data_IF_514096488175
#
_entry.id   IF_514096488175
#
_cell.length_a   1.000
_cell.length_b   1.000
_cell.length_c   1.000
_cell.angle_alpha   90.00
_cell.angle_beta   90.00
_cell.angle_gamma   90.00
#
_symmetry.space_group_name_H-M   'P 1'
#
loop_
_entity.id
_entity.type
_entity.pdbx_description
1 polymer ?
#
# COMPACT_ATOMS: atom_id res chain seq x y z
N UNK A 1 -4.97 7.02 67.56
CA UNK A 1 -4.31 7.10 66.71
C UNK A 1 -4.85 6.39 65.72
N UNK A 2 -5.98 6.76 64.26
CA UNK A 2 -7.01 6.64 63.22
C UNK A 2 -5.59 6.37 62.20
N UNK A 3 -5.63 5.42 61.64
CA UNK A 3 -5.05 4.95 60.47
C UNK A 3 -6.04 4.57 59.25
N UNK A 4 -6.15 5.15 58.57
CA UNK A 4 -5.71 5.99 57.35
C UNK A 4 -5.98 4.19 56.36
N UNK A 5 -7.19 4.50 55.45
CA UNK A 5 -6.62 3.70 54.21
C UNK A 5 -7.70 5.07 53.23
N UNK A 6 -7.10 5.11 51.73
CA UNK A 6 -7.68 6.09 51.13
C UNK A 6 -7.31 5.36 50.15
N UNK A 7 -8.51 4.70 48.70
CA UNK A 7 -8.10 4.00 47.60
C UNK A 7 -7.72 4.34 46.96
N UNK A 8 -6.45 4.70 46.95
CA UNK A 8 -6.18 5.20 45.28
C UNK A 8 -5.97 4.49 44.37
N UNK A 9 -7.02 4.19 43.41
CA UNK A 9 -7.27 3.68 41.89
C UNK A 9 -5.99 4.21 40.98
N UNK A 10 -5.40 3.61 40.74
CA UNK A 10 -4.25 3.43 39.58
C UNK A 10 -5.29 2.62 38.17
N UNK A 11 -5.94 3.62 37.51
CA UNK A 11 -6.25 3.30 36.29
C UNK A 11 -5.07 3.70 35.68
N UNK A 12 -4.08 1.87 35.54
CA UNK A 12 -2.98 2.13 34.65
C UNK A 12 -3.81 1.69 33.14
N UNK A 13 -4.38 2.58 32.42
CA UNK A 13 -4.47 2.32 30.89
C UNK A 13 -3.54 2.20 30.23
N UNK A 14 -3.22 0.66 30.07
CA UNK A 14 -1.92 0.38 28.75
C UNK A 14 -2.87 0.50 27.70
N UNK A 15 -2.02 1.74 26.85
CA UNK A 15 -2.60 1.93 25.56
C UNK A 15 -1.75 0.76 25.39
N UNK A 16 -1.96 -0.52 24.70
CA UNK A 16 -1.27 -1.16 23.61
C UNK A 16 -1.36 -0.58 22.75
N UNK A 17 0.29 -0.26 21.99
CA UNK A 17 -0.07 0.35 20.68
C UNK A 17 -0.21 -1.36 19.74
N UNK A 18 -1.67 -1.23 19.52
CA UNK A 18 -2.29 -2.26 18.77
C UNK A 18 -3.12 -1.18 17.78
N UNK A 19 -2.61 -0.57 16.96
CA UNK A 19 -3.62 0.22 16.00
C UNK A 19 -3.79 1.46 15.46
N UNK A 20 -1.74 1.68 15.58
CA UNK A 20 -1.23 2.69 14.20
C UNK A 20 -1.24 2.14 13.06
N UNK A 21 -1.90 1.64 12.15
CA UNK A 21 -2.07 1.68 10.94
C UNK A 21 -3.10 2.63 9.94
N UNK A 22 -2.24 3.64 9.66
CA UNK A 22 -2.80 4.42 8.05
C UNK A 22 -2.99 6.38 8.42
N UNK A 23 -2.78 6.28 9.88
CA UNK A 23 -3.45 8.04 9.99
C UNK A 23 -2.52 8.58 10.46
N UNK A 24 -1.34 7.81 11.14
CA UNK A 24 -0.15 9.06 11.25
C UNK A 24 1.10 9.19 10.31
N UNK A 25 0.84 9.01 9.02
CA UNK A 25 1.37 9.30 8.01
C UNK A 25 1.52 10.79 7.13
N UNK A 26 0.22 10.94 7.42
CA UNK A 26 -0.34 12.49 6.31
C UNK A 26 0.58 13.29 6.24
N UNK A 27 1.78 13.73 6.74
CA UNK A 27 2.79 14.57 6.04
C UNK A 27 4.42 14.08 6.99
N UNK A 28 4.45 12.93 6.61
CA UNK A 28 5.54 11.91 7.31
C UNK A 28 6.45 12.13 5.77
N UNK A 29 8.09 12.91 6.24
CA UNK A 29 8.93 12.97 5.17
C UNK A 29 8.83 11.78 4.35
N UNK A 30 9.18 11.24 3.41
CA UNK A 30 9.29 10.36 2.93
C UNK A 30 10.78 9.43 2.68
N UNK A 31 10.48 8.85 3.63
CA UNK A 31 12.12 7.78 3.86
C UNK A 31 12.86 7.75 2.50
N UNK A 32 14.18 7.77 2.74
CA UNK A 32 15.39 7.03 2.06
C UNK A 32 15.33 5.59 1.93
N UNK A 33 14.56 5.30 0.91
CA UNK A 33 14.49 4.07 0.41
C UNK A 33 15.61 3.52 -0.44
N UNK A 34 16.55 2.39 -0.31
CA UNK A 34 17.67 2.12 -1.21
C UNK A 34 17.66 0.09 -1.29
N UNK A 35 16.58 -0.31 -2.30
CA UNK A 35 16.64 -1.83 -2.32
C UNK A 35 16.64 -1.63 -3.82
N UNK A 36 17.17 -3.46 -4.18
CA UNK A 36 17.27 -3.72 -5.02
C UNK A 36 15.99 -4.20 -5.39
N UNK A 37 15.61 -4.36 -7.22
CA UNK A 37 14.41 -4.83 -7.27
C UNK A 37 14.20 -6.40 -6.57
N UNK A 38 14.90 -6.94 -6.65
CA UNK A 38 14.35 -8.81 -6.01
C UNK A 38 14.58 -8.66 -4.69
N UNK A 39 15.15 -7.80 -3.65
CA UNK A 39 15.11 -7.93 -2.16
C UNK A 39 14.26 -7.20 -1.75
N UNK A 40 12.71 -6.44 -2.30
CA UNK A 40 11.87 -5.98 -1.07
C UNK A 40 11.06 -7.46 -0.39
N UNK A 41 11.18 -7.39 0.28
CA UNK A 41 10.48 -8.27 1.19
C UNK A 41 9.24 -7.85 1.25
N UNK A 42 8.45 -7.66 0.67
CA UNK A 42 6.87 -7.05 0.33
C UNK A 42 6.15 -8.58 1.28
N UNK A 43 5.64 -8.30 2.13
CA UNK A 43 5.10 -9.53 2.60
C UNK A 43 3.78 -9.22 3.27
N UNK A 44 3.48 -7.57 3.77
CA UNK A 44 2.52 -6.94 4.22
C UNK A 44 1.01 -7.06 3.16
N UNK A 45 0.44 -7.86 3.88
CA UNK A 45 -0.99 -7.34 2.82
C UNK A 45 -1.66 -6.37 2.58
N UNK A 46 -1.78 -5.61 1.18
CA UNK A 46 -2.63 -4.61 1.20
C UNK A 46 -3.96 -4.53 1.17
N UNK A 47 -4.76 -5.94 1.09
CA UNK A 47 -6.06 -6.11 0.87
C UNK A 47 -7.43 -5.20 1.51
N UNK A 48 -6.50 -5.03 2.64
CA UNK A 48 -7.78 -3.58 3.83
C UNK A 48 -7.25 -2.22 3.13
N UNK A 49 -6.10 -1.97 2.74
CA UNK A 49 -5.48 -0.89 2.31
C UNK A 49 -6.53 0.33 1.61
N UNK A 50 -6.71 1.44 1.77
CA UNK A 50 -7.70 2.44 0.85
C UNK A 50 -6.93 2.72 -0.21
N UNK A 51 -7.30 2.64 -0.90
CA UNK A 51 -6.60 3.45 -2.32
C UNK A 51 -5.75 2.12 -3.02
N UNK A 52 -5.80 1.41 -2.42
CA UNK A 52 -5.10 -0.52 -2.95
C UNK A 52 -5.60 -1.09 -3.81
N UNK A 53 -5.90 -2.09 -5.22
CA UNK A 53 -6.97 -2.81 -5.35
C UNK A 53 -7.08 -3.79 -4.76
N UNK A 54 -7.54 -4.58 -4.20
CA UNK A 54 -8.76 -5.41 -3.07
C UNK A 54 -8.34 -6.74 -4.29
N UNK A 55 -6.92 -6.94 -3.39
CA UNK A 55 -6.44 -8.37 -4.34
C UNK A 55 -5.94 -9.30 -3.61
N UNK A 56 -5.93 -10.54 -3.53
CA UNK A 56 -5.90 -11.52 -2.63
C UNK A 56 -4.29 -11.88 -3.23
N UNK A 57 -3.57 -11.97 -2.41
CA UNK A 57 -2.17 -12.43 -2.68
C UNK A 57 -1.61 -10.93 -3.20
N UNK A 58 -1.94 -9.57 -3.08
CA UNK A 58 -1.09 -8.76 -3.12
C UNK A 58 -0.63 -7.94 -2.07
N UNK A 59 0.36 -7.95 -1.64
CA UNK A 59 1.58 -7.25 -0.31
C UNK A 59 2.01 -5.40 -0.67
N UNK A 60 2.62 -5.07 -0.15
CA UNK A 60 2.80 -3.75 -0.27
C UNK A 60 3.47 -2.69 0.53
N UNK A 61 3.98 -2.30 0.34
CA UNK A 61 4.62 -1.04 1.12
C UNK A 61 4.30 0.39 0.94
N UNK A 62 3.78 0.87 1.64
CA UNK A 62 3.25 2.46 1.26
C UNK A 62 4.78 3.04 1.89
N UNK A 63 5.20 4.47 0.57
CA UNK A 63 6.25 4.74 0.85
C UNK A 63 6.01 6.55 1.31
N UNK A 64 5.02 7.03 0.47
CA UNK A 64 4.82 8.20 0.61
C UNK A 64 3.34 8.28 0.92
N UNK A 65 1.83 8.92 1.31
CA UNK A 65 0.77 9.31 1.09
C UNK A 65 0.49 10.33 2.28
N UNK A 66 -0.34 11.30 1.29
CA UNK A 66 -1.10 12.39 2.09
C UNK A 66 -2.30 12.10 1.72
N UNK A 67 -3.54 11.36 2.69
CA UNK A 67 -4.66 11.45 2.10
C UNK A 67 -5.54 12.47 2.63
N UNK A 68 -4.81 13.64 2.95
CA UNK A 68 -5.71 14.68 2.95
C UNK A 68 -5.33 16.36 1.88
N UNK A 69 -4.62 15.80 1.08
CA UNK A 69 -3.62 16.35 0.24
C UNK A 69 -3.29 15.93 -0.88
N UNK A 70 -4.11 16.86 -2.26
CA UNK A 70 -3.57 16.36 -3.49
C UNK A 70 -1.79 16.38 -3.43
N UNK A 71 -1.43 15.33 -4.08
CA UNK A 71 -0.09 14.86 -4.17
C UNK A 71 0.50 13.56 -4.85
N UNK A 72 2.05 13.58 -4.78
CA UNK A 72 2.54 12.43 -5.24
C UNK A 72 1.82 11.16 -4.02
N UNK A 73 1.41 10.18 -4.28
CA UNK A 73 1.62 8.63 -3.92
C UNK A 73 1.95 7.46 -4.17
N UNK A 74 2.97 7.02 -3.20
CA UNK A 74 4.31 6.63 -3.71
C UNK A 74 4.40 5.09 -2.95
N UNK A 75 4.09 4.04 -3.86
CA UNK A 75 3.87 2.62 -3.14
C UNK A 75 4.97 1.48 -3.61
N UNK A 76 5.31 0.71 -2.99
CA UNK A 76 5.96 -0.42 -3.43
C UNK A 76 4.59 -1.58 -3.27
N UNK A 77 4.64 -2.55 -4.63
CA UNK A 77 3.52 -3.38 -4.95
C UNK A 77 4.06 -4.78 -5.27
N UNK A 78 3.81 -5.69 -4.69
CA UNK A 78 4.63 -7.25 -4.83
C UNK A 78 2.75 -7.51 -5.22
N UNK A 79 2.42 -8.54 -6.23
CA UNK A 79 1.33 -9.60 -6.79
C UNK A 79 2.16 -11.04 -7.38
N UNK A 80 1.68 -11.67 -6.38
CA UNK A 80 1.69 -13.05 -6.64
C UNK A 80 1.42 -13.38 -7.95
N UNK A 81 2.48 -14.37 -8.63
CA UNK A 81 2.19 -14.72 -9.80
C UNK A 81 0.44 -15.58 -10.17
N UNK A 82 0.26 -14.94 -11.25
CA UNK A 82 -1.13 -15.50 -11.63
C UNK A 82 -2.55 -15.03 -10.68
N UNK A 83 -2.25 -13.90 -10.23
CA UNK A 83 -3.21 -13.15 -9.97
C UNK A 83 -3.11 -12.02 -10.97
N UNK A 84 -4.98 -11.56 -10.97
CA UNK A 84 -5.43 -10.67 -11.46
C UNK A 84 -5.72 -9.06 -11.20
N UNK A 85 -5.78 -8.08 -11.12
CA UNK A 85 -6.70 -7.05 -10.57
C UNK A 85 -7.87 -6.83 -11.85
N UNK A 86 -9.16 -6.82 -11.55
CA UNK A 86 -9.82 -6.84 -12.48
C UNK A 86 -9.87 -4.95 -13.05
N UNK A 87 -10.49 -4.44 -14.50
CA UNK A 87 -10.51 -3.33 -14.48
C UNK A 87 -11.30 -2.23 -13.43
N UNK A 88 -10.79 -1.19 -13.08
CA UNK A 88 -10.95 -0.47 -12.27
C UNK A 88 -10.59 1.17 -12.25
N UNK A 89 -11.62 1.90 -12.49
CA UNK A 89 -11.12 3.51 -12.46
C UNK A 89 -10.22 4.27 -11.11
N UNK A 90 -9.67 5.30 -11.06
CA UNK A 90 -8.68 6.06 -10.04
C UNK A 90 -9.28 7.35 -10.59
N UNK A 91 -9.23 8.26 -9.31
CA UNK A 91 -9.30 9.30 -8.93
C UNK A 91 -8.43 10.50 -9.70
N UNK A 92 -7.36 10.30 -10.56
CA UNK A 92 -6.21 10.32 -10.40
C UNK A 92 -5.09 9.50 -11.57
N UNK A 93 -4.59 10.45 -12.25
CA UNK A 93 -3.10 9.29 -13.30
C UNK A 93 -2.38 8.82 -12.31
N UNK A 94 -1.61 7.60 -12.53
CA UNK A 94 -0.44 7.02 -12.53
C UNK A 94 0.25 6.66 -13.23
N UNK A 95 1.23 6.00 -12.61
CA UNK A 95 2.42 5.35 -13.57
C UNK A 95 3.21 3.92 -12.76
N UNK A 96 3.62 2.96 -13.20
CA UNK A 96 4.36 2.16 -12.46
C UNK A 96 5.66 1.83 -13.48
N UNK A 97 6.47 1.41 -12.64
CA UNK A 97 8.24 0.38 -13.56
C UNK A 97 7.91 -0.74 -12.48
N UNK A 98 8.27 -1.34 -13.75
CA UNK A 98 8.08 -2.93 -13.30
C UNK A 98 9.66 -3.31 -12.95
N UNK A 99 9.54 -3.78 -11.70
CA UNK A 99 10.70 -3.82 -10.75
C UNK A 99 11.56 -5.48 -10.97
N UNK A 100 10.17 -6.63 -10.84
CA UNK A 100 10.97 -7.55 -11.43
C UNK A 100 9.89 -8.75 -12.03
N UNK A 101 9.37 -9.68 -12.29
CA UNK A 101 8.92 -10.50 -13.39
C UNK A 101 8.25 -9.73 -14.43
N UNK A 102 7.01 -10.44 -15.06
CA UNK A 102 6.64 -9.45 -16.26
C UNK A 102 5.15 -9.58 -15.97
N UNK A 103 4.68 -8.17 -15.55
CA UNK A 103 3.53 -7.53 -15.73
C UNK A 103 2.70 -7.12 -16.74
N UNK A 104 1.19 -8.10 -16.96
CA UNK A 104 0.06 -8.04 -17.65
C UNK A 104 -0.39 -6.72 -17.71
N UNK A 105 -0.86 -5.63 -18.46
CA UNK A 105 -1.49 -4.76 -18.18
C UNK A 105 -2.27 -3.97 -19.75
N UNK A 106 -3.61 -3.97 -19.24
CA UNK A 106 -4.65 -3.36 -20.55
C UNK A 106 -5.31 -2.07 -19.70
N UNK A 107 -6.29 -1.25 -20.73
CA UNK A 107 -6.96 -0.24 -20.52
C UNK A 107 -7.58 -0.57 -21.21
N UNK A 108 -9.15 -1.08 -20.55
CA UNK A 108 -10.33 -0.90 -20.98
C UNK A 108 -11.60 -1.17 -19.81
N UNK A 109 -12.97 -1.00 -20.40
CA UNK A 109 -13.88 -0.83 -19.16
C UNK A 109 -13.85 -2.74 -18.99
N UNK A 110 -13.40 -3.92 -19.47
CA UNK A 110 -14.15 -5.28 -19.24
C UNK A 110 -12.52 -6.12 -19.82
N UNK A 111 -12.46 -6.97 -18.74
CA UNK A 111 -11.72 -8.07 -18.49
C UNK A 111 -11.36 -7.98 -20.53
N UNK A 112 -10.11 -8.58 -21.16
CA UNK A 112 -10.11 -9.44 -22.22
C UNK A 112 -8.51 -9.81 -22.19
N UNK A 113 -8.06 -10.64 -21.75
CA UNK A 113 -6.64 -11.69 -22.02
C UNK A 113 -5.73 -11.10 -23.08
N UNK A 114 -6.55 -11.15 -24.26
CA UNK A 114 -6.22 -11.13 -25.80
C UNK A 114 -5.74 -9.29 -25.99
N UNK A 115 -5.59 -9.05 -24.84
CA UNK A 115 -5.56 -6.82 -24.96
C UNK A 115 -4.24 -6.86 -24.14
N UNK A 116 -4.13 -8.06 -23.31
CA UNK A 116 -3.03 -7.82 -22.43
C UNK A 116 -1.42 -7.41 -23.24
N UNK A 117 -0.70 -6.35 -22.63
CA UNK A 117 0.72 -5.89 -22.89
C UNK A 117 1.43 -6.56 -22.16
N UNK A 118 2.64 -7.57 -21.96
CA UNK A 118 3.52 -7.82 -21.42
C UNK A 118 4.82 -6.67 -21.17
N UNK A 119 5.00 -6.49 -19.99
CA UNK A 119 6.02 -5.35 -19.72
C UNK A 119 6.91 -6.64 -18.52
N UNK A 120 8.12 -6.70 -19.29
CA UNK A 120 8.73 -7.53 -18.64
C UNK A 120 9.40 -6.01 -17.55
N UNK A 121 11.16 -6.60 -16.91
CA UNK A 121 11.57 -6.05 -15.87
C UNK A 121 12.35 -4.35 -16.80
N UNK A 122 11.87 -3.49 -15.86
CA UNK A 122 12.57 -1.85 -16.55
C UNK A 122 11.72 -1.16 -17.23
N UNK A 123 10.21 -2.42 -17.86
CA UNK A 123 9.16 -1.10 -18.09
C UNK A 123 8.31 -0.34 -17.90
N UNK A 124 7.80 0.50 -18.38
CA UNK A 124 7.06 1.86 -17.25
C UNK A 124 5.69 1.68 -18.38
N UNK A 125 4.55 2.07 -17.67
CA UNK A 125 3.41 1.79 -18.24
C UNK A 125 2.88 3.25 -17.38
N UNK A 126 2.06 3.89 -18.46
CA UNK A 126 1.13 4.95 -16.98
C UNK A 126 -0.46 4.53 -17.37
N UNK A 127 -1.22 5.11 -16.66
CA UNK A 127 -2.87 4.93 -16.74
C UNK A 127 -3.41 6.41 -16.72
N UNK A 128 -4.17 6.91 -17.33
CA UNK A 128 -4.90 8.20 -17.42
C UNK A 128 -5.78 8.41 -16.24
N UNK A 129 -6.44 9.23 -15.34
CA UNK A 129 -7.13 9.23 -14.71
C UNK A 129 -8.54 8.51 -15.21
#
# INVERSE_FOLDING_TARGET
MKSAFRYLMFAAALLSPAGMNAVQAADAQMPLVVATPREPSITTSTFETTGMSRVNGQSGTVLHVNATKPGLHAVLLRLEPHKHVMPLSHPGSRFATILSGTFYVAVDDTYDATKLKALPPGRIYAEPA
#
